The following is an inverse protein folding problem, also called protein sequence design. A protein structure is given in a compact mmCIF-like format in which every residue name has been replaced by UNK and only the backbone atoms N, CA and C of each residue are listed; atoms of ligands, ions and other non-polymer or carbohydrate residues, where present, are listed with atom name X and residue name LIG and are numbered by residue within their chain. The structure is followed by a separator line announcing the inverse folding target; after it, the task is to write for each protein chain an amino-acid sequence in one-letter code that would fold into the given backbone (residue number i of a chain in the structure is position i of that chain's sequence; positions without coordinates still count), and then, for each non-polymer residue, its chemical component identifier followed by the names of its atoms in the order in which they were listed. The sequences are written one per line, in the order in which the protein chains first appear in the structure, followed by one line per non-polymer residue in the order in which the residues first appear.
data_IF_222711784257
#
_entry.id   IF_222711784257
#
_cell.length_a   1.000
_cell.length_b   1.000
_cell.length_c   1.000
_cell.angle_alpha   90.00
_cell.angle_beta   90.00
_cell.angle_gamma   90.00
#
_symmetry.space_group_name_H-M   'P 1'
#
loop_
_entity.id
_entity.type
_entity.pdbx_description
1 polymer ?
#
# COMPACT_ATOMS: atom_id res chain seq x y z
N UNK A 1 45.86 -25.02 24.87
CA UNK A 1 45.46 -25.10 23.36
C UNK A 1 43.97 -24.16 23.33
N UNK A 2 42.73 -24.79 24.17
CA UNK A 2 41.55 -24.39 24.09
C UNK A 2 41.06 -22.97 24.10
N UNK A 3 42.11 -21.87 24.40
CA UNK A 3 41.12 -20.41 24.72
C UNK A 3 40.87 -19.97 23.46
N UNK A 4 41.70 -19.79 22.31
CA UNK A 4 41.57 -18.91 21.26
C UNK A 4 40.57 -19.64 20.38
N UNK A 5 40.36 -21.62 20.27
CA UNK A 5 39.21 -22.09 19.61
C UNK A 5 37.66 -21.38 20.31
N UNK A 6 37.33 -21.33 21.86
CA UNK A 6 36.28 -20.41 22.73
C UNK A 6 36.11 -19.52 22.27
N UNK A 7 37.48 -18.70 22.47
CA UNK A 7 37.41 -17.03 21.99
C UNK A 7 36.83 -16.60 20.41
N UNK A 8 37.32 -17.39 19.75
CA UNK A 8 36.90 -17.27 18.20
C UNK A 8 35.49 -17.83 18.20
N UNK A 9 34.91 -18.84 18.46
CA UNK A 9 33.49 -18.90 18.43
C UNK A 9 32.54 -18.30 18.93
N UNK A 10 33.19 -17.80 20.27
CA UNK A 10 32.26 -16.48 21.07
C UNK A 10 32.42 -15.52 20.12
N UNK A 11 33.18 -15.22 19.58
CA UNK A 11 33.80 -13.70 18.75
C UNK A 11 32.80 -13.65 17.74
N UNK A 12 32.64 -14.52 16.74
CA UNK A 12 32.06 -15.16 16.03
C UNK A 12 30.33 -15.47 15.83
N UNK A 13 30.17 -15.48 17.31
CA UNK A 13 28.67 -15.58 17.76
C UNK A 13 28.03 -14.08 18.04
N UNK A 14 29.26 -13.39 18.42
CA UNK A 14 28.49 -11.78 18.73
C UNK A 14 28.67 -10.70 17.48
N UNK A 15 29.36 -11.38 16.34
CA UNK A 15 29.53 -10.48 15.19
C UNK A 15 28.17 -10.90 14.30
N UNK A 16 27.50 -11.96 14.36
CA UNK A 16 26.17 -12.67 13.77
C UNK A 16 25.57 -12.12 14.90
N UNK A 17 25.18 -12.03 15.63
CA UNK A 17 24.08 -11.33 16.29
C UNK A 17 23.62 -9.61 16.08
N UNK A 18 24.84 -8.93 15.96
CA UNK A 18 25.46 -8.05 15.79
C UNK A 18 24.78 -7.53 14.10
N UNK A 19 25.44 -8.26 13.69
CA UNK A 19 24.40 -8.25 12.10
C UNK A 19 22.99 -8.46 12.17
N UNK A 20 22.34 -9.63 12.88
CA UNK A 20 21.08 -10.06 12.87
C UNK A 20 20.41 -8.88 13.40
N UNK A 21 20.60 -7.76 14.32
CA UNK A 21 19.74 -6.86 14.87
C UNK A 21 20.29 -5.56 13.90
N UNK A 22 21.60 -5.19 13.33
CA UNK A 22 21.40 -4.57 12.45
C UNK A 22 20.73 -4.44 10.92
N UNK A 23 20.41 -5.70 10.74
CA UNK A 23 19.07 -5.68 9.50
C UNK A 23 17.78 -5.78 9.85
N UNK A 24 17.38 -6.16 11.40
CA UNK A 24 16.06 -5.85 12.02
C UNK A 24 15.74 -3.71 11.89
N UNK A 25 17.14 -3.66 12.18
CA UNK A 25 16.70 -1.95 12.13
C UNK A 25 16.28 -1.24 10.75
N UNK A 26 17.54 -1.73 9.82
CA UNK A 26 17.25 -1.67 8.55
C UNK A 26 16.19 -2.30 8.41
N UNK A 27 15.61 -3.07 8.58
CA UNK A 27 14.26 -3.26 7.22
C UNK A 27 12.74 -2.58 8.12
N UNK A 28 12.97 -2.38 9.51
CA UNK A 28 12.30 -1.52 10.10
C UNK A 28 12.30 0.59 9.67
N UNK A 29 13.61 0.67 9.14
CA UNK A 29 13.70 1.70 8.71
C UNK A 29 13.02 1.65 7.43
N UNK A 30 13.32 0.98 6.62
CA UNK A 30 12.73 0.84 5.43
C UNK A 30 10.75 0.68 5.27
N UNK A 31 10.42 -0.30 6.30
CA UNK A 31 9.52 -0.11 6.31
C UNK A 31 8.53 1.06 6.84
N UNK A 32 9.45 2.02 7.51
CA UNK A 32 8.77 3.34 7.59
C UNK A 32 8.72 3.71 6.15
N UNK A 33 9.69 4.26 5.67
CA UNK A 33 9.94 4.93 4.16
C UNK A 33 8.51 4.47 3.45
N UNK A 34 8.47 2.82 3.34
CA UNK A 34 6.88 2.10 2.50
C UNK A 34 6.24 3.08 3.05
N UNK A 35 5.96 2.99 4.23
CA UNK A 35 4.60 3.54 4.91
C UNK A 35 4.63 5.23 4.66
N UNK A 36 5.41 5.95 4.62
CA UNK A 36 5.42 7.23 4.31
C UNK A 36 5.11 7.94 2.66
N UNK A 37 6.04 6.75 1.57
CA UNK A 37 5.77 6.68 0.18
C UNK A 37 4.36 6.61 0.08
N UNK A 38 3.56 5.28 0.47
CA UNK A 38 2.40 4.74 1.07
C UNK A 38 1.00 5.64 0.86
N UNK A 39 1.27 6.53 1.97
CA UNK A 39 0.62 7.92 2.57
C UNK A 39 0.90 8.58 1.63
N UNK A 40 1.36 9.32 0.63
CA UNK A 40 2.01 10.47 -0.10
C UNK A 40 0.80 10.01 -1.43
N UNK A 41 1.26 8.84 -2.01
CA UNK A 41 0.47 7.88 -2.81
C UNK A 41 -0.79 8.25 -2.48
N UNK A 42 -1.82 7.84 -1.38
CA UNK A 42 -2.69 7.49 -0.98
C UNK A 42 -3.61 9.40 -1.05
N UNK A 43 -2.52 9.77 -0.55
CA UNK A 43 -2.94 11.49 -0.83
C UNK A 43 -3.12 11.99 -2.07
N UNK A 44 -2.34 11.41 -3.26
CA UNK A 44 -2.32 11.94 -4.47
C UNK A 44 -3.84 11.11 -4.92
N UNK A 45 -3.95 10.10 -4.97
CA UNK A 45 -5.35 9.11 -5.16
C UNK A 45 -6.58 10.48 -4.70
N UNK A 46 -6.57 10.69 -3.26
CA UNK A 46 -7.60 11.71 -2.81
C UNK A 46 -7.48 13.08 -3.40
N UNK A 47 -6.57 13.33 -3.81
CA UNK A 47 -6.70 14.72 -4.71
C UNK A 47 -7.13 14.03 -5.90
N UNK A 48 -7.16 13.14 -6.80
CA UNK A 48 -7.78 12.87 -7.91
C UNK A 48 -9.17 12.44 -7.57
N UNK A 49 -9.34 12.25 -6.44
CA UNK A 49 -10.76 12.01 -6.26
C UNK A 49 -11.87 13.06 -6.34
N UNK A 50 -11.10 14.23 -5.68
CA UNK A 50 -11.58 15.52 -5.45
C UNK A 50 -11.74 16.25 -7.11
N UNK A 51 -10.52 16.39 -7.74
CA UNK A 51 -10.43 16.51 -9.44
C UNK A 51 -11.73 15.93 -10.26
N UNK A 52 -11.50 14.45 -10.02
CA UNK A 52 -12.93 13.66 -10.79
C UNK A 52 -14.31 14.48 -10.57
N UNK A 53 -14.34 14.29 -9.12
CA UNK A 53 -15.93 15.30 -8.84
C UNK A 53 -16.01 16.60 -9.03
N UNK A 54 -14.83 17.84 -9.65
CA UNK A 54 -14.88 19.17 -9.63
C UNK A 54 -15.03 18.76 -11.13
N UNK A 55 -14.31 18.00 -12.33
CA UNK A 55 -14.71 17.71 -13.51
C UNK A 55 -16.40 17.26 -13.45
N UNK A 56 -16.49 16.16 -12.95
CA UNK A 56 -18.05 16.08 -13.33
C UNK A 56 -19.28 17.17 -13.00
N UNK A 57 -18.83 18.26 -11.99
CA UNK A 57 -19.84 18.71 -11.30
C UNK A 57 -19.75 19.78 -12.85
N UNK A 58 -18.66 20.20 -13.50
CA UNK A 58 -18.51 21.32 -14.41
C UNK A 58 -19.21 20.97 -15.65
N UNK A 59 -18.54 19.39 -15.90
CA UNK A 59 -19.62 18.78 -16.94
C UNK A 59 -21.24 18.67 -16.77
N UNK A 60 -21.37 18.26 -15.86
CA UNK A 60 -23.17 18.63 -15.18
C UNK A 60 -23.20 19.55 -15.64
N UNK A 61 -22.66 20.87 -15.11
CA UNK A 61 -23.69 22.01 -15.58
C UNK A 61 -23.62 22.84 -17.18
N UNK A 62 -22.62 22.15 -17.80
CA UNK A 62 -21.97 22.13 -19.11
C UNK A 62 -23.38 21.51 -19.64
N UNK A 63 -23.87 20.14 -19.31
CA UNK A 63 -24.55 19.91 -19.93
C UNK A 63 -26.07 20.65 -20.09
N UNK A 64 -25.89 20.65 -18.27
CA UNK A 64 -27.46 21.49 -18.49
C UNK A 64 -27.52 22.90 -18.75
N UNK A 65 -26.44 23.63 -19.02
CA UNK A 65 -26.32 24.83 -19.83
C UNK A 65 -27.06 24.53 -21.41
N UNK A 66 -26.07 23.35 -21.77
CA UNK A 66 -26.52 23.06 -23.33
C UNK A 66 -28.44 22.34 -23.54
N UNK A 67 -28.42 22.01 -22.90
CA UNK A 67 -30.33 21.56 -22.94
C UNK A 67 -30.90 22.76 -22.58
N UNK A 68 -30.41 23.49 -22.07
CA UNK A 68 -31.42 25.17 -22.10
C UNK A 68 -31.30 25.48 -22.89
N UNK A 69 -29.87 25.60 -23.86
CA UNK A 69 -29.76 26.07 -25.00
C UNK A 69 -30.72 25.44 -26.60
N UNK A 70 -31.02 24.52 -25.98
CA UNK A 70 -31.61 23.44 -27.17
C UNK A 70 -33.13 23.79 -26.67
N UNK A 71 -33.53 23.72 -25.65
CA UNK A 71 -35.28 23.77 -25.06
C UNK A 71 -35.45 25.07 -25.59
N UNK A 72 -34.66 26.40 -25.37
CA UNK A 72 -34.91 27.87 -25.70
C UNK A 72 -34.91 27.91 -27.11
N UNK A 73 -34.37 27.06 -28.20
CA UNK A 73 -34.44 26.82 -29.47
C UNK A 73 -35.23 26.25 -29.90
N UNK A 74 -35.54 25.45 -29.57
CA UNK A 74 -36.79 24.44 -29.65
C UNK A 74 -38.24 25.42 -29.56
N UNK A 75 -38.07 26.22 -28.46
CA UNK A 75 -39.45 27.19 -27.96
C UNK A 75 -39.49 28.22 -29.10
N UNK A 76 -38.86 28.76 -29.20
CA UNK A 76 -37.74 29.86 -30.04
C UNK A 76 -38.60 29.50 -31.42
N UNK A 77 -38.57 28.44 -32.19
CA UNK A 77 -39.21 27.70 -33.02
C UNK A 77 -40.65 27.55 -32.90
N UNK A 78 -41.04 26.56 -31.83
CA UNK A 78 -42.05 26.61 -31.79
C UNK A 78 -43.46 27.45 -32.20
N UNK A 79 -42.77 29.19 -31.23
CA UNK A 79 -43.31 29.94 -31.16
C UNK A 79 -43.21 30.87 -32.70
N UNK A 80 -42.24 30.69 -33.49
CA UNK A 80 -41.76 31.39 -34.73
C UNK A 80 -42.87 30.36 -35.39
N UNK A 81 -43.51 29.63 -35.11
CA UNK A 81 -44.60 28.39 -36.44
C UNK A 81 -46.06 28.46 -35.47
N UNK A 82 -46.03 29.55 -35.01
CA UNK A 82 -47.53 29.92 -33.69
C UNK A 82 -47.94 28.47 -33.15
N UNK A 83 -47.05 27.66 -32.86
CA UNK A 83 -47.27 26.47 -32.12
C UNK A 83 -47.65 26.78 -30.95
N UNK A 84 -49.26 26.91 -29.81
CA UNK A 84 -48.75 26.69 -28.39
C UNK A 84 -48.23 25.71 -27.80
N UNK A 85 -46.94 26.52 -27.28
CA UNK A 85 -46.17 25.56 -26.35
C UNK A 85 -46.41 24.99 -24.30
N UNK A 86 -47.77 25.67 -24.36
CA UNK A 86 -48.49 25.46 -22.97
C UNK A 86 -49.10 24.06 -22.94
N UNK A 87 -49.31 23.39 -24.35
CA UNK A 87 -50.42 22.05 -24.40
C UNK A 87 -49.71 21.31 -25.74
N UNK A 88 -50.10 19.60 -25.53
CA UNK A 88 -49.88 18.79 -26.62
C UNK A 88 -48.57 18.79 -26.74
N UNK A 89 -48.57 18.10 -27.81
CA UNK A 89 -46.99 17.54 -28.14
C UNK A 89 -46.05 19.04 -28.56
N UNK A 90 -46.20 19.69 -28.84
CA UNK A 90 -44.92 20.66 -28.39
C UNK A 90 -44.74 20.82 -26.76
N UNK A 91 -45.43 20.69 -25.65
CA UNK A 91 -45.11 21.03 -24.47
C UNK A 91 -44.40 19.24 -24.14
N UNK A 92 -45.32 17.89 -24.70
CA UNK A 92 -44.02 17.02 -24.10
C UNK A 92 -43.03 16.83 -24.84
N UNK A 93 -42.51 17.62 -26.17
CA UNK A 93 -41.30 17.45 -26.55
C UNK A 93 -40.08 18.44 -25.57
N UNK A 94 -40.86 19.66 -25.33
CA UNK A 94 -39.97 20.37 -24.06
C UNK A 94 -39.63 19.51 -22.58
N UNK A 95 -40.44 19.16 -22.26
CA UNK A 95 -40.55 17.85 -21.31
C UNK A 95 -39.61 16.67 -20.95
N UNK A 96 -39.92 16.52 -22.42
CA UNK A 96 -39.16 15.23 -23.03
C UNK A 96 -37.29 15.43 -22.60
N UNK A 97 -37.16 16.71 -23.27
CA UNK A 97 -35.71 17.56 -23.73
C UNK A 97 -35.43 17.73 -22.15
N UNK A 98 -36.25 18.23 -21.30
CA UNK A 98 -35.60 18.78 -20.49
C UNK A 98 -35.26 17.27 -19.26
N UNK A 99 -36.08 16.05 -19.47
CA UNK A 99 -36.22 14.79 -18.34
C UNK A 99 -34.90 14.55 -19.03
N UNK A 100 -34.72 14.14 -20.23
CA UNK A 100 -33.44 13.83 -20.72
C UNK A 100 -32.44 14.22 -20.57
N UNK A 101 -32.41 15.61 -20.87
CA UNK A 101 -31.38 16.17 -20.16
C UNK A 101 -30.71 15.97 -18.82
N UNK A 102 -31.74 16.00 -17.92
CA UNK A 102 -30.86 16.02 -16.55
C UNK A 102 -30.64 14.43 -16.31
N UNK A 103 -31.26 13.56 -17.00
CA UNK A 103 -31.24 12.01 -16.83
C UNK A 103 -29.61 12.23 -17.73
N UNK A 104 -29.18 12.74 -18.23
CA UNK A 104 -27.38 12.76 -18.89
C UNK A 104 -26.73 13.81 -17.89
N UNK A 105 -27.58 14.61 -17.00
CA UNK A 105 -26.43 15.37 -16.27
C UNK A 105 -26.14 14.98 -15.30
N UNK A 106 -27.10 13.85 -14.60
CA UNK A 106 -27.49 12.74 -13.57
C UNK A 106 -26.54 12.15 -13.80
N UNK A 107 -26.22 11.31 -15.10
CA UNK A 107 -24.98 10.01 -15.63
C UNK A 107 -23.92 10.38 -15.66
N UNK A 108 -23.72 11.80 -15.86
CA UNK A 108 -22.10 12.41 -15.80
C UNK A 108 -21.85 12.56 -14.13
N UNK A 109 -22.65 12.77 -13.64
CA UNK A 109 -22.45 12.85 -12.28
C UNK A 109 -22.24 11.79 -11.85
N UNK A 110 -22.92 10.83 -11.70
CA UNK A 110 -22.91 9.68 -11.10
C UNK A 110 -21.38 8.41 -11.40
N UNK A 111 -20.95 8.70 -13.00
CA UNK A 111 -19.79 8.64 -13.42
C UNK A 111 -18.49 8.87 -12.44
N UNK A 112 -18.67 10.53 -12.72
CA UNK A 112 -17.61 10.85 -11.50
C UNK A 112 -17.50 10.73 -10.05
N UNK A 113 -18.56 10.64 -9.42
CA UNK A 113 -19.04 9.68 -8.36
C UNK A 113 -17.65 8.52 -8.00
N UNK A 114 -18.39 7.50 -9.46
CA UNK A 114 -18.08 6.52 -9.24
C UNK A 114 -16.09 6.34 -9.47
N UNK A 115 -16.03 7.54 -10.36
CA UNK A 115 -14.65 7.37 -10.48
C UNK A 115 -13.38 8.17 -9.37
N UNK A 116 -14.38 8.70 -8.45
CA UNK A 116 -14.00 9.26 -7.44
C UNK A 116 -13.83 8.37 -6.04
N UNK A 117 -14.77 7.18 -6.33
CA UNK A 117 -14.62 6.12 -5.30
C UNK A 117 -13.57 4.98 -5.52
N UNK A 118 -13.55 5.06 -6.89
CA UNK A 118 -12.68 4.17 -6.92
C UNK A 118 -10.97 4.60 -6.87
N UNK A 119 -10.61 6.03 -6.69
CA UNK A 119 -9.61 6.82 -6.46
C UNK A 119 -9.27 6.63 -4.99
N UNK A 120 -10.41 6.83 -3.69
CA UNK A 120 -10.95 6.71 -2.36
C UNK A 120 -9.99 5.14 -2.29
N UNK A 121 -10.64 4.28 -2.66
CA UNK A 121 -10.04 2.94 -2.51
C UNK A 121 -8.96 2.61 -2.57
N UNK A 122 -8.37 3.19 -3.93
CA UNK A 122 -6.93 2.79 -3.75
C UNK A 122 -6.14 3.73 -2.33
N UNK A 123 -6.38 4.71 -1.94
CA UNK A 123 -6.23 5.25 -1.15
C UNK A 123 -6.25 4.98 -0.35
N UNK A 124 -7.23 3.58 0.24
CA UNK A 124 -7.53 3.33 1.65
C UNK A 124 -6.56 1.82 1.20
N UNK A 125 -6.47 1.03 0.29
CA UNK A 125 -5.63 0.29 0.22
C UNK A 125 -3.94 0.50 0.16
N UNK A 126 -3.44 1.73 -0.32
CA UNK A 126 -2.14 2.29 -0.55
C UNK A 126 -1.79 2.42 1.19
N UNK A 127 -2.68 2.96 1.83
CA UNK A 127 -2.49 3.03 3.51
C UNK A 127 -2.62 1.92 4.46
N UNK A 128 -3.56 1.31 3.77
CA UNK A 128 -3.44 -0.61 4.49
C UNK A 128 -2.17 -1.15 3.99
N UNK A 129 -1.73 -0.84 2.71
CA UNK A 129 -0.24 -1.60 1.84
C UNK A 129 1.13 -0.69 3.40
N UNK A 130 1.06 0.39 3.43
CA UNK A 130 1.92 1.13 4.14
C UNK A 130 1.95 0.84 5.25
N UNK A 131 0.61 0.73 6.03
CA UNK A 131 0.76 0.36 7.86
C UNK A 131 1.46 -1.21 7.52
N UNK A 132 1.28 -1.91 6.70
CA UNK A 132 1.38 -3.10 6.88
C UNK A 132 3.34 -3.39 6.40
N UNK A 133 3.08 -2.67 5.56
CA UNK A 133 4.88 -2.78 5.35
C UNK A 133 5.71 -2.30 6.29
N UNK A 134 5.37 -1.11 7.76
CA UNK A 134 5.76 -0.78 8.97
C UNK A 134 5.97 -1.90 9.78
N UNK A 135 4.49 -2.63 10.01
CA UNK A 135 4.45 -3.31 10.42
C UNK A 135 5.29 -5.00 10.64
N UNK A 136 5.43 -5.23 9.25
CA UNK A 136 6.77 -6.42 8.57
C UNK A 136 7.88 -5.68 9.40
N UNK A 137 8.33 -4.52 9.02
CA UNK A 137 9.34 -3.67 9.67
C UNK A 137 10.01 -3.83 10.86
N UNK A 138 8.81 -3.11 11.92
CA UNK A 138 8.56 -3.73 13.29
C UNK A 138 8.59 -5.10 14.04
N UNK A 139 7.94 -6.00 13.23
CA UNK A 139 8.65 -7.58 13.49
C UNK A 139 9.54 -7.93 12.71
N UNK A 140 10.22 -7.69 12.19
CA UNK A 140 11.55 -7.88 11.63
C UNK A 140 12.95 -7.17 12.82
N UNK A 141 12.59 -6.47 13.12
CA UNK A 141 12.94 -5.45 13.93
C UNK A 141 13.30 -6.43 15.26
N UNK A 142 11.89 -6.88 15.64
CA UNK A 142 11.91 -7.49 17.05
C UNK A 142 12.10 -8.74 16.57
N UNK A 143 12.42 -9.68 15.56
CA UNK A 143 12.82 -11.01 15.39
C UNK A 143 14.96 -10.89 15.09
N UNK A 144 15.06 -9.86 14.44
CA UNK A 144 16.34 -9.72 14.78
C UNK A 144 16.99 -9.73 16.58
N UNK A 145 16.42 -8.94 16.92
CA UNK A 145 16.74 -9.09 18.94
C UNK A 145 16.69 -10.19 19.13
N UNK A 146 15.57 -10.77 18.42
CA UNK A 146 15.23 -12.11 19.31
C UNK A 146 16.41 -13.60 18.55
N UNK A 147 16.55 -12.97 17.73
CA UNK A 147 17.68 -13.74 16.45
C UNK A 147 18.74 -13.86 17.30
N UNK A 148 19.49 -12.84 17.33
CA UNK A 148 20.50 -12.31 18.20
C UNK A 148 20.75 -12.63 19.38
N UNK A 149 19.12 -12.76 20.27
CA UNK A 149 19.54 -13.50 21.30
C UNK A 149 19.95 -15.01 21.76
N UNK A 150 18.93 -15.94 20.97
CA UNK A 150 19.15 -17.00 20.68
C UNK A 150 20.37 -17.30 19.79
N UNK A 151 21.14 -16.56 19.19
CA UNK A 151 22.31 -16.89 18.37
C UNK A 151 23.80 -16.36 19.82
N UNK A 152 23.53 -15.75 20.22
CA UNK A 152 23.76 -15.86 22.01
C UNK A 152 24.12 -17.29 22.66
N UNK A 153 22.81 -17.56 22.99
CA UNK A 153 22.44 -18.60 23.91
C UNK A 153 22.95 -19.73 23.08
N UNK A 154 22.48 -20.20 21.77
CA UNK A 154 23.29 -21.18 21.46
C UNK A 154 24.88 -21.05 21.83
N UNK A 155 25.41 -20.23 20.81
CA UNK A 155 26.70 -19.60 21.01
C UNK A 155 27.48 -20.11 22.66
N UNK A 156 26.65 -19.65 23.70
CA UNK A 156 26.76 -20.04 24.82
C UNK A 156 26.77 -21.99 25.28
N UNK A 157 25.30 -22.05 24.71
CA UNK A 157 25.53 -23.45 24.63
C UNK A 157 26.42 -24.63 24.06
N UNK A 158 26.66 -24.31 23.20
CA UNK A 158 27.78 -24.83 22.60
C UNK A 158 29.23 -24.62 23.02
N UNK A 159 29.27 -23.40 23.47
CA UNK A 159 30.81 -23.40 24.30
C UNK A 159 30.57 -24.45 25.55
N UNK A 160 29.49 -24.31 26.17
CA UNK A 160 29.36 -25.07 27.52
C UNK A 160 29.84 -26.42 26.72
N UNK A 161 28.95 -26.84 26.35
CA UNK A 161 29.13 -28.22 25.36
C UNK A 161 30.47 -28.70 25.32
N UNK A 162 30.91 -28.44 24.56
CA UNK A 162 32.60 -28.83 24.14
C UNK A 162 33.63 -28.09 25.01
N UNK A 163 32.87 -27.44 26.14
CA UNK A 163 33.90 -27.82 27.64
C UNK A 163 33.93 -28.89 28.32
N UNK A 164 32.57 -29.53 28.41
CA UNK A 164 32.14 -30.62 29.09
C UNK A 164 32.42 -32.21 28.22
N UNK A 165 32.41 -32.11 27.09
CA UNK A 165 33.13 -33.02 26.50
C UNK A 165 34.10 -33.16 26.66
N UNK A 166 34.98 -33.89 27.32
CA UNK A 166 36.40 -33.87 27.79
C UNK A 166 37.00 -34.36 26.35
N UNK A 167 38.08 -33.66 25.71
CA UNK A 167 38.77 -34.30 24.75
C UNK A 167 38.80 -35.65 24.96
N UNK A 168 38.40 -36.61 24.27
CA UNK A 168 38.76 -38.06 24.34
C UNK A 168 40.19 -38.09 23.50
N UNK A 169 41.20 -38.29 24.71
CA UNK A 169 42.53 -38.18 24.16
C UNK A 169 42.86 -39.50 23.64
N UNK A 170 43.19 -39.46 22.39
CA UNK A 170 43.31 -40.12 20.95
C UNK A 170 44.83 -40.44 21.84
N UNK A 171 44.78 -41.81 22.21
CA UNK A 171 45.79 -43.19 22.78
C UNK A 171 46.04 -43.68 21.67
N UNK A 172 47.56 -42.42 21.30
CA UNK A 172 48.62 -43.36 20.29
C UNK A 172 48.84 -44.81 20.42
N UNK A 173 48.75 -45.45 19.59
CA UNK A 173 49.52 -46.99 19.96
C UNK A 173 50.62 -46.87 19.41
N UNK A 174 51.85 -46.22 19.70
CA UNK A 174 53.14 -46.83 19.29
C UNK A 174 53.38 -48.34 18.89
N UNK A 175 53.28 -49.21 17.66
CA UNK A 175 53.76 -50.16 17.62
C UNK A 175 54.93 -50.11 16.84
N UNK A 176 56.05 -50.03 17.16
CA UNK A 176 57.33 -50.26 16.96
C UNK A 176 57.93 -51.62 16.57
N UNK A 177 58.42 -51.91 15.56
CA UNK A 177 58.95 -52.63 14.73
C UNK A 177 59.71 -54.33 15.57
N UNK A 178 59.32 -55.28 14.99
CA UNK A 178 59.55 -56.49 14.73
C UNK A 178 58.21 -58.02 14.27
N UNK A 179 58.45 -58.27 13.35
CA UNK A 179 60.07 -59.73 13.24
C UNK A 179 59.33 -60.23 11.21
#
# INVERSE_FOLDING_TARGET
MCDIGLALALGSTLVSAAGSVQQGQAAKAAGKYNQQVAEMNAELSERRAQDALERGQQEEQRKRQEVARIQGAQTAAMAANGLDITFGSPLDTLVDTATLGELDALTIRTNAYREAYDYRVDAVNQRAGGTLERAKGDAAAKGGYLTAAGSILTGVGKAYEGINSKPTTATTPTTSKQK
#
